data_IF_694994990757
#
_entry.id   IF_694994990757
#
_cell.length_a   1.000
_cell.length_b   1.000
_cell.length_c   1.000
_cell.angle_alpha   90.00
_cell.angle_beta   90.00
_cell.angle_gamma   90.00
#
_symmetry.space_group_name_H-M   'P 1'
#
loop_
_entity.id
_entity.type
_entity.pdbx_description
1 polymer ?
#
# COMPACT_ATOMS: atom_id res chain seq x y z
N UNK A 1 -11.27 -10.28 -4.37
CA UNK A 1 -10.13 -10.49 -4.02
C UNK A 1 -9.37 -10.22 -2.40
N UNK A 2 -8.43 -11.29 -1.95
CA UNK A 2 -8.37 -10.99 -0.54
C UNK A 2 -7.70 -9.88 -0.26
N UNK A 3 -6.03 -10.25 -1.19
CA UNK A 3 -5.13 -9.72 -0.62
C UNK A 3 -4.34 -8.96 -2.12
N UNK A 4 -3.84 -8.04 -2.18
CA UNK A 4 -3.57 -7.21 -3.25
C UNK A 4 -2.36 -6.19 -3.01
N UNK A 5 -1.40 -5.88 -3.94
CA UNK A 5 -0.40 -4.57 -3.94
C UNK A 5 -0.81 -3.62 -5.17
N UNK A 6 -0.61 -2.27 -4.63
CA UNK A 6 -1.08 -1.32 -5.76
C UNK A 6 0.83 -0.37 -5.81
N UNK A 7 0.74 -0.11 -6.91
CA UNK A 7 1.87 0.90 -7.11
C UNK A 7 0.94 2.16 -7.67
N UNK A 8 1.85 3.27 -7.22
CA UNK A 8 1.11 4.92 -7.59
C UNK A 8 2.22 5.42 -7.93
N UNK A 9 1.96 6.03 -9.51
CA UNK A 9 3.62 6.58 -9.93
C UNK A 9 3.25 7.93 -9.67
N UNK A 10 4.08 8.50 -9.29
CA UNK A 10 4.18 9.93 -9.28
C UNK A 10 3.87 11.24 -10.55
N UNK A 11 3.10 12.09 -10.43
CA UNK A 11 2.46 12.71 -11.58
C UNK A 11 2.71 13.98 -11.33
N UNK A 12 3.37 15.37 -11.31
CA UNK A 12 3.45 16.48 -11.14
C UNK A 12 3.13 17.39 -12.04
N UNK A 13 2.48 17.20 -12.76
CA UNK A 13 0.86 17.66 -13.89
C UNK A 13 -0.72 17.50 -13.51
N UNK A 14 -0.54 16.57 -12.10
CA UNK A 14 -1.68 16.34 -11.83
C UNK A 14 -1.78 17.02 -10.25
N UNK A 15 -2.20 17.85 -10.29
CA UNK A 15 -2.85 18.51 -9.80
C UNK A 15 -4.33 18.58 -9.28
N UNK A 16 -4.89 17.68 -9.07
CA UNK A 16 -6.47 17.29 -8.78
C UNK A 16 -6.79 16.87 -7.15
N UNK A 17 -7.48 18.07 -6.87
CA UNK A 17 -8.36 17.94 -5.61
C UNK A 17 -9.44 17.15 -5.65
N UNK A 18 -8.93 15.83 -5.09
CA UNK A 18 -9.85 15.04 -4.90
C UNK A 18 -10.74 15.12 -3.49
N UNK A 19 -11.87 15.61 -2.93
CA UNK A 19 -12.77 15.40 -2.00
C UNK A 19 -13.70 14.68 -1.76
N UNK A 20 -13.56 13.92 -0.66
CA UNK A 20 -14.32 12.86 -0.28
C UNK A 20 -14.59 13.10 1.24
N UNK A 21 -15.74 12.12 1.92
CA UNK A 21 -16.05 12.20 2.91
C UNK A 21 -15.04 10.80 3.30
N UNK A 22 -14.20 11.08 4.97
CA UNK A 22 -13.59 9.90 5.39
C UNK A 22 -14.31 8.86 6.18
N UNK A 23 -13.79 7.72 5.52
CA UNK A 23 -14.62 6.72 6.53
C UNK A 23 -14.24 6.44 7.80
N UNK A 24 -14.74 6.35 8.64
CA UNK A 24 -14.39 6.34 10.31
C UNK A 24 -13.45 5.43 10.57
N UNK A 25 -12.60 6.17 11.42
CA UNK A 25 -11.39 5.39 12.11
C UNK A 25 -12.07 3.91 12.36
N UNK A 26 -12.81 3.92 13.11
CA UNK A 26 -13.20 2.13 13.77
C UNK A 26 -13.46 1.80 13.12
N UNK A 27 -13.96 1.68 11.09
CA UNK A 27 -13.88 0.77 9.97
C UNK A 27 -11.85 0.35 9.34
N UNK A 28 -11.17 1.68 10.00
CA UNK A 28 -9.86 1.45 10.03
C UNK A 28 -8.88 0.99 10.70
N UNK A 29 -9.55 1.27 12.01
CA UNK A 29 -8.50 0.37 12.72
C UNK A 29 -9.30 -1.37 13.39
N UNK A 30 -8.97 -1.89 12.34
CA UNK A 30 -8.80 -3.23 12.55
C UNK A 30 -7.01 -3.82 13.47
N UNK A 31 -7.28 -4.07 14.79
CA UNK A 31 -5.81 -4.71 15.63
C UNK A 31 -4.44 -4.62 14.45
N UNK A 32 -3.95 -3.83 13.99
CA UNK A 32 -2.72 -4.00 13.39
C UNK A 32 -1.59 -4.31 14.53
N UNK A 33 -0.73 -5.49 14.04
CA UNK A 33 0.80 -5.51 14.85
C UNK A 33 1.88 -4.13 14.49
N UNK A 34 1.76 -3.40 15.34
CA UNK A 34 2.59 -2.28 14.89
C UNK A 34 4.17 -3.06 14.51
N UNK A 35 4.31 -3.60 14.37
CA UNK A 35 5.24 -4.43 13.89
C UNK A 35 5.77 -4.80 12.51
N UNK A 36 4.34 -5.04 11.58
CA UNK A 36 3.92 -5.22 10.52
C UNK A 36 4.56 -4.61 9.49
N UNK A 37 4.58 -3.07 9.38
CA UNK A 37 4.79 -2.46 8.68
C UNK A 37 6.32 -2.14 8.53
N UNK A 38 6.93 -2.48 9.53
CA UNK A 38 8.24 -2.33 9.62
C UNK A 38 8.82 -3.64 8.96
N UNK A 39 8.39 -5.12 9.47
CA UNK A 39 8.51 -5.74 8.53
C UNK A 39 8.78 -6.05 7.44
N UNK A 40 7.41 -5.27 6.65
CA UNK A 40 6.89 -4.81 5.05
C UNK A 40 8.06 -3.99 4.68
N UNK A 41 8.57 -2.93 5.52
CA UNK A 41 9.68 -2.10 5.48
C UNK A 41 11.05 -2.34 5.10
N UNK A 42 11.00 -3.55 6.13
CA UNK A 42 12.79 -4.57 5.81
C UNK A 42 12.47 -5.28 4.64
N UNK A 43 11.35 -5.92 4.24
CA UNK A 43 11.29 -6.33 2.58
C UNK A 43 11.56 -5.87 1.37
N UNK A 44 10.75 -4.60 1.53
CA UNK A 44 11.28 -3.66 0.65
C UNK A 44 12.12 -3.32 -0.12
N UNK A 45 13.30 -2.86 0.79
CA UNK A 45 14.56 -2.63 0.92
C UNK A 45 15.49 -3.75 0.74
N UNK A 46 15.24 -4.89 1.33
CA UNK A 46 16.42 -5.55 0.92
C UNK A 46 16.71 -6.26 -0.28
N UNK A 47 15.41 -7.16 -0.92
CA UNK A 47 15.34 -7.40 -2.31
C UNK A 47 14.46 -7.37 -3.09
N UNK A 48 14.26 -7.20 -4.30
CA UNK A 48 13.03 -7.48 -5.22
C UNK A 48 11.96 -8.07 -4.91
N UNK A 49 10.99 -8.22 -3.97
CA UNK A 49 10.25 -8.98 -3.91
C UNK A 49 8.85 -8.97 -4.22
N UNK A 50 8.99 -8.28 -5.92
CA UNK A 50 7.98 -7.99 -6.84
C UNK A 50 7.82 -9.47 -7.28
N UNK A 51 6.68 -10.07 -8.07
CA UNK A 51 7.23 -11.26 -9.34
C UNK A 51 7.24 -10.73 -10.35
N UNK A 52 7.58 -9.18 -10.83
CA UNK A 52 7.70 -8.60 -12.24
C UNK A 52 8.90 -7.27 -11.96
N UNK A 53 9.82 -7.33 -12.78
CA UNK A 53 10.81 -6.64 -12.97
C UNK A 53 10.14 -5.09 -12.89
N UNK A 54 10.12 -4.08 -11.68
CA UNK A 54 9.49 -3.26 -11.60
C UNK A 54 11.07 -1.99 -11.15
N UNK A 55 10.30 -1.23 -11.89
CA UNK A 55 11.63 0.36 -11.44
C UNK A 55 10.91 0.89 -10.41
N UNK A 56 11.55 1.83 -9.39
CA UNK A 56 10.95 2.78 -9.01
C UNK A 56 11.75 3.79 -8.84
N UNK A 57 10.91 5.32 -8.55
CA UNK A 57 10.94 6.52 -9.04
C UNK A 57 10.32 6.94 -7.62
N UNK A 58 11.59 8.69 -7.43
CA UNK A 58 11.14 9.86 -6.34
C UNK A 58 9.45 9.77 -6.46
N UNK A 59 9.16 9.71 -5.16
CA UNK A 59 7.91 9.97 -5.05
C UNK A 59 6.80 8.57 -5.50
N UNK A 60 7.04 7.38 -5.81
CA UNK A 60 6.39 6.63 -5.70
C UNK A 60 5.67 6.02 -4.48
N UNK A 61 4.48 5.92 -4.83
CA UNK A 61 3.37 5.03 -3.46
C UNK A 61 3.41 3.75 -3.60
N UNK A 62 3.15 3.08 -2.73
CA UNK A 62 2.84 1.74 -2.84
C UNK A 62 1.74 1.51 -1.56
N UNK A 63 0.91 0.80 -1.96
CA UNK A 63 -0.67 0.40 -0.54
C UNK A 63 0.12 -1.41 -0.94
N UNK A 64 -0.10 -1.80 0.23
CA UNK A 64 -0.38 -3.22 0.61
C UNK A 64 -1.26 -3.46 1.33
N UNK A 65 -2.29 -4.10 0.25
CA UNK A 65 -3.18 -4.30 1.17
C UNK A 65 -3.75 -5.61 1.58
N UNK A 66 -4.31 -6.04 2.50
CA UNK A 66 -4.13 -7.68 3.07
C UNK A 66 -5.78 -7.73 4.10
N UNK A 67 -6.64 -8.50 3.76
CA UNK A 67 -7.83 -9.02 4.35
C UNK A 67 -7.43 -10.33 4.56
N UNK A 68 -7.40 -10.86 6.20
CA UNK A 68 -7.09 -12.08 6.43
C UNK A 68 -8.39 -12.74 7.09
N UNK A 69 -9.44 -12.10 7.09
CA UNK A 69 -10.54 -13.19 7.31
C UNK A 69 -11.95 -12.09 6.17
N UNK A 70 -13.17 -12.88 5.57
CA UNK A 70 -14.08 -12.26 4.89
C UNK A 70 -15.13 -11.39 5.25
N UNK A 71 -15.12 -11.35 6.80
CA UNK A 71 -16.11 -10.39 7.38
C UNK A 71 -14.69 -9.44 8.20
N UNK A 72 -13.40 -9.71 8.18
CA UNK A 72 -12.75 -8.29 8.78
C UNK A 72 -12.93 -7.47 7.63
N UNK A 73 -12.25 -5.99 8.11
CA UNK A 73 -11.95 -4.99 7.44
C UNK A 73 -10.34 -5.01 7.14
N UNK A 74 -10.41 -4.74 5.75
CA UNK A 74 -8.94 -4.86 5.23
C UNK A 74 -7.90 -3.65 6.14
N UNK A 75 -7.03 -4.80 6.23
CA UNK A 75 -5.65 -3.98 6.70
C UNK A 75 -4.85 -3.28 5.32
N UNK A 76 -4.12 -1.89 5.04
CA UNK A 76 -3.82 -1.24 4.38
C UNK A 76 -2.36 -0.78 5.28
N UNK A 77 -1.44 -1.12 4.39
CA UNK A 77 -0.39 -0.66 4.90
C UNK A 77 0.56 0.37 3.66
N UNK A 78 0.85 1.73 3.87
CA UNK A 78 1.25 2.57 3.05
C UNK A 78 2.76 2.41 3.04
N UNK A 79 3.74 3.01 1.69
CA UNK A 79 5.08 3.31 1.76
C UNK A 79 5.34 4.25 0.51
N UNK A 80 6.14 5.09 0.71
CA UNK A 80 6.66 6.08 -0.39
C UNK A 80 8.46 5.79 -0.59
N UNK A 81 8.77 6.08 -2.24
CA UNK A 81 9.60 5.66 -2.27
C UNK A 81 10.59 6.99 -2.38
N UNK A 82 11.75 6.62 -1.16
CA UNK A 82 12.35 8.53 -1.67
C UNK A 82 13.70 8.06 -1.31
N UNK A 83 14.99 8.86 -1.75
CA UNK A 83 16.17 8.66 -2.12
C UNK A 83 16.43 6.95 -2.13
N UNK A 84 16.16 6.16 -3.36
CA UNK A 84 15.88 5.05 -3.66
C UNK A 84 15.95 4.05 -2.42
N UNK A 85 14.89 4.26 -1.67
CA UNK A 85 14.41 3.75 -0.61
C UNK A 85 13.41 3.42 -0.22
N UNK A 86 12.20 2.52 -0.29
CA UNK A 86 11.24 2.93 0.68
C UNK A 86 11.00 3.46 2.14
N UNK A 87 10.22 4.33 2.47
CA UNK A 87 10.09 4.53 3.62
C UNK A 87 8.46 4.21 4.28
N UNK A 88 8.05 4.46 5.57
CA UNK A 88 6.67 4.24 5.69
C UNK A 88 5.99 5.44 5.38
N UNK A 89 4.71 5.15 4.95
CA UNK A 89 3.88 6.42 4.86
C UNK A 89 2.54 5.86 5.05
N UNK A 90 1.80 6.72 5.62
CA UNK A 90 0.05 6.58 6.03
C UNK A 90 -0.47 6.86 4.53
N UNK A 91 -1.25 6.12 4.11
CA UNK A 91 -2.16 5.59 3.27
C UNK A 91 -3.30 6.53 3.52
N UNK A 92 -3.13 7.76 2.67
CA UNK A 92 -4.09 8.49 2.25
C UNK A 92 -4.81 8.18 0.65
N UNK A 93 -5.90 7.53 0.47
CA UNK A 93 -6.45 7.58 -0.76
C UNK A 93 -6.51 8.91 -1.32
N UNK A 94 -7.09 10.10 -1.08
CA UNK A 94 -7.57 11.03 -1.42
C UNK A 94 -6.36 11.88 -1.99
N UNK A 95 -5.23 12.46 -1.36
CA UNK A 95 -4.11 12.78 -1.26
C UNK A 95 -2.97 12.06 -2.54
N UNK A 96 -3.07 10.85 -2.21
CA UNK A 96 -2.68 9.63 -3.46
C UNK A 96 -3.00 10.28 -4.70
N UNK A 97 -4.57 9.60 -5.21
CA UNK A 97 -5.07 9.75 -6.17
C UNK A 97 -4.93 11.13 -7.23
N UNK A 98 -4.21 12.26 -6.10
CA UNK A 98 -4.78 13.75 -5.91
C UNK A 98 -3.57 14.02 -6.87
N UNK A 99 -2.47 12.93 -6.64
CA UNK A 99 -1.06 13.32 -6.76
C UNK A 99 -0.48 12.57 -8.03
N UNK A 100 -0.59 11.52 -8.42
CA UNK A 100 -0.61 9.98 -8.67
C UNK A 100 -1.63 9.44 -9.50
N UNK A 101 -0.76 8.80 -10.96
CA UNK A 101 -2.12 7.84 -11.67
C UNK A 101 -1.76 6.19 -11.59
N UNK A 102 -2.88 5.78 -11.01
CA UNK A 102 -2.70 4.28 -10.67
C UNK A 102 -1.95 3.44 -11.68
N UNK A 103 -1.36 2.68 -11.75
CA UNK A 103 0.03 2.16 -12.79
C UNK A 103 -0.25 0.89 -12.85
N UNK A 104 0.00 0.03 -11.49
CA UNK A 104 -0.06 -1.10 -11.57
C UNK A 104 -0.85 -2.22 -10.25
N UNK A 105 -0.92 -2.62 -10.41
CA UNK A 105 -2.14 -3.79 -9.58
C UNK A 105 -1.60 -5.26 -9.58
N UNK A 106 -1.37 -6.07 -8.92
CA UNK A 106 -1.28 -7.61 -8.19
C UNK A 106 -1.70 -8.05 -7.19
N UNK A 107 -1.93 -9.18 -7.80
CA UNK A 107 -2.48 -10.19 -6.64
C UNK A 107 -1.33 -11.04 -5.72
N UNK A 108 -1.53 -10.93 -4.22
CA UNK A 108 -0.80 -12.09 -3.72
C UNK A 108 -0.71 -12.98 -4.04
N UNK A 109 -0.68 -14.20 -4.48
CA UNK A 109 -0.45 -15.55 -4.85
C UNK A 109 0.21 -16.40 -3.31
N UNK A 110 -0.06 -17.12 -2.68
CA UNK A 110 0.22 -18.09 -1.94
C UNK A 110 -0.32 -17.75 -0.75
N UNK A 111 -0.89 -16.21 -0.29
CA UNK A 111 -0.60 -15.77 0.99
C UNK A 111 -1.20 -16.91 2.21
N UNK A 112 -0.18 -17.27 3.32
CA UNK A 112 -0.65 -18.06 4.51
C UNK A 112 -1.58 -17.52 4.88
N UNK A 113 -2.70 -18.23 5.29
CA UNK A 113 -4.10 -18.78 6.25
C UNK A 113 -3.56 -18.92 7.19
N UNK A 114 -3.47 -18.21 8.59
CA UNK A 114 -3.58 -18.44 10.12
C UNK A 114 -4.63 -19.81 9.85
N UNK A 115 -3.93 -21.23 10.15
CA UNK A 115 -4.98 -22.13 10.74
C UNK A 115 -6.03 -21.67 11.61
N UNK A 116 -7.30 -22.05 11.91
CA UNK A 116 -8.14 -21.62 13.06
C UNK A 116 -7.63 -22.23 13.79
#
# INVERSE_FOLDING_TARGET
>A
MKHYWMLFRYNPEKGEIIVGQPISWETLLQINNPDNPKILLKKLNEQNIFDKPLEFFEKDRLLISVQFRENECRTDYGFEYKKGKWKIKEFDYFGWMAEHYEFKEGKIENAVVRGK
#
